data_IF_021445774592
#
_entry.id   IF_021445774592
#
_cell.length_a   1.000
_cell.length_b   1.000
_cell.length_c   1.000
_cell.angle_alpha   90.00
_cell.angle_beta   90.00
_cell.angle_gamma   90.00
#
_symmetry.space_group_name_H-M   'P 1'
#
loop_
_entity.id
_entity.type
_entity.pdbx_description
1 polymer ?
#
# COMPACT_ATOMS: atom_id res chain seq x y z
N UNK A 1 -2.38 0.76 9.69
CA UNK A 1 -3.78 0.51 9.30
C UNK A 1 -4.22 -0.23 10.16
N UNK A 2 -5.15 -0.82 10.03
CA UNK A 2 -5.31 -2.23 10.28
C UNK A 2 -5.59 -3.45 9.19
N UNK A 3 -4.25 -4.20 8.80
CA UNK A 3 -4.36 -4.95 7.60
C UNK A 3 -6.01 -5.97 7.53
N UNK A 4 -6.19 -6.18 7.92
CA UNK A 4 -7.45 -6.78 8.45
C UNK A 4 -8.62 -5.98 6.89
N UNK A 5 -8.82 -4.89 7.89
CA UNK A 5 -9.66 -3.98 6.60
C UNK A 5 -9.12 -3.44 5.54
N UNK A 6 -8.01 -3.82 5.08
CA UNK A 6 -7.21 -3.23 3.81
C UNK A 6 -7.39 -4.84 3.19
N UNK A 7 -7.03 -5.91 3.49
CA UNK A 7 -7.40 -6.71 2.85
C UNK A 7 -9.27 -7.28 2.48
N UNK A 8 -9.97 -7.11 3.55
CA UNK A 8 -11.18 -7.17 3.39
C UNK A 8 -11.74 -5.72 1.79
N UNK A 9 -11.09 -4.89 2.29
CA UNK A 9 -11.19 -3.88 1.12
C UNK A 9 -10.75 -4.53 -0.77
N UNK A 10 -9.63 -4.73 0.09
CA UNK A 10 -8.61 -5.56 -1.79
C UNK A 10 -9.80 -6.43 -2.61
N UNK A 11 -9.61 -7.34 -1.32
CA UNK A 11 -11.55 -8.37 -1.80
C UNK A 11 -12.60 -8.13 -2.63
N UNK A 12 -12.99 -6.90 -1.92
CA UNK A 12 -14.18 -6.46 -2.75
C UNK A 12 -13.96 -5.84 -3.73
N UNK A 13 -12.75 -4.75 -3.87
CA UNK A 13 -12.45 -4.15 -4.78
C UNK A 13 -12.00 -5.00 -6.83
N UNK A 14 -11.64 -6.12 -6.10
CA UNK A 14 -10.88 -7.23 -6.97
C UNK A 14 -11.61 -8.63 -7.13
N UNK A 15 -12.58 -8.67 -6.14
CA UNK A 15 -13.36 -10.22 -6.50
C UNK A 15 -12.17 -11.39 -5.91
N UNK A 16 -11.40 -11.02 -5.11
CA UNK A 16 -10.32 -11.91 -4.21
C UNK A 16 -10.83 -13.15 -3.49
N UNK A 17 -10.65 -13.98 -4.35
CA UNK A 17 -10.84 -15.43 -2.78
C UNK A 17 -10.66 -15.60 -1.86
N UNK A 18 -11.10 -16.27 -0.74
CA UNK A 18 -10.61 -16.37 0.78
C UNK A 18 -9.45 -17.05 0.63
N UNK A 19 -8.39 -17.83 -0.42
CA UNK A 19 -7.69 -18.22 -0.03
C UNK A 19 -6.38 -16.99 -0.24
N UNK A 20 -6.73 -16.00 -1.26
CA UNK A 20 -5.72 -14.69 -1.44
C UNK A 20 -5.96 -13.93 -0.83
N UNK A 21 -7.05 -13.48 0.11
CA UNK A 21 -7.49 -12.72 1.35
C UNK A 21 -6.36 -13.77 2.24
N UNK A 22 -6.39 -14.72 2.70
CA UNK A 22 -5.32 -15.39 3.75
C UNK A 22 -3.77 -15.14 3.15
N UNK A 23 -3.29 -14.95 1.74
CA UNK A 23 -2.23 -14.99 1.38
C UNK A 23 -1.71 -13.54 1.28
N UNK A 24 -2.48 -12.56 1.29
CA UNK A 24 -2.72 -10.82 0.94
C UNK A 24 -2.29 -10.42 2.49
N UNK A 25 -3.34 -10.83 3.71
CA UNK A 25 -3.20 -10.02 4.83
C UNK A 25 -1.68 -10.08 5.48
N UNK A 26 -1.24 -11.05 5.68
CA UNK A 26 0.34 -11.35 6.27
C UNK A 26 1.16 -10.05 5.76
N UNK A 27 0.98 -10.25 4.71
CA UNK A 27 2.21 -9.28 3.54
C UNK A 27 1.26 -7.89 4.01
N UNK A 28 0.28 -7.37 3.99
CA UNK A 28 -0.13 -6.01 4.52
C UNK A 28 0.13 -6.02 5.98
N UNK A 29 0.11 -7.34 6.89
CA UNK A 29 0.42 -7.02 8.93
C UNK A 29 2.01 -6.37 8.24
N UNK A 30 2.80 -7.25 7.72
CA UNK A 30 3.95 -6.90 7.45
C UNK A 30 4.69 -5.61 7.02
N UNK A 31 4.09 -5.13 5.94
CA UNK A 31 4.34 -3.91 5.43
C UNK A 31 3.92 -2.65 6.24
N UNK A 32 2.40 -3.04 6.91
CA UNK A 32 2.44 -1.71 7.87
C UNK A 32 3.04 -1.71 9.60
N UNK A 33 3.24 -3.11 10.03
CA UNK A 33 4.62 -2.82 11.11
C UNK A 33 6.18 -2.21 10.83
N UNK A 34 6.25 -2.65 9.30
CA UNK A 34 7.64 -2.15 8.85
C UNK A 34 7.41 -0.75 8.75
N UNK A 35 6.33 -0.06 8.39
CA UNK A 35 5.93 1.19 8.04
C UNK A 35 5.91 1.92 9.46
N UNK A 36 5.53 1.48 10.41
CA UNK A 36 5.24 2.00 12.06
C UNK A 36 6.63 1.94 12.75
N UNK A 37 7.41 1.12 12.27
CA UNK A 37 9.14 1.16 12.57
C UNK A 37 9.89 2.04 12.03
N UNK A 38 9.76 2.46 10.68
CA UNK A 38 9.98 3.50 10.09
C UNK A 38 9.41 4.97 10.58
N UNK A 39 8.53 5.07 10.51
CA UNK A 39 7.88 6.23 11.61
C UNK A 39 8.12 6.95 12.37
N UNK A 40 8.40 5.78 13.58
CA UNK A 40 9.34 5.68 14.90
C UNK A 40 10.33 6.22 14.91
N UNK A 41 11.37 5.18 13.86
CA UNK A 41 12.34 6.02 13.99
C UNK A 41 13.05 7.17 14.06
N UNK A 42 14.31 7.72 14.37
CA UNK A 42 14.49 8.85 14.56
C UNK A 42 15.58 9.10 14.16
N UNK A 43 16.12 8.37 14.14
CA UNK A 43 17.66 8.24 13.56
C UNK A 43 17.85 8.40 12.09
N UNK A 44 16.88 7.82 11.35
CA UNK A 44 17.10 8.20 9.94
C UNK A 44 16.52 9.57 9.29
N UNK A 45 17.35 10.22 8.69
CA UNK A 45 16.83 11.62 7.89
C UNK A 45 15.88 11.25 6.63
N UNK A 46 14.78 12.22 6.73
CA UNK A 46 13.61 12.56 6.41
C UNK A 46 13.60 11.75 4.84
N UNK A 47 15.09 11.60 3.99
CA UNK A 47 14.76 11.43 2.48
C UNK A 47 15.23 10.06 2.31
N UNK A 48 15.98 9.41 3.89
CA UNK A 48 16.02 7.80 3.36
C UNK A 48 15.27 7.30 3.99
N UNK A 49 14.39 7.91 5.13
CA UNK A 49 12.88 7.26 5.88
C UNK A 49 12.11 7.58 4.77
N UNK A 50 11.82 8.66 3.39
CA UNK A 50 10.91 8.25 2.49
C UNK A 50 11.86 7.57 1.35
N UNK A 51 12.76 7.25 1.20
CA UNK A 51 13.08 6.68 0.24
C UNK A 51 13.05 4.96 0.54
N UNK A 52 12.79 4.43 2.26
CA UNK A 52 12.72 2.80 2.39
C UNK A 52 11.15 3.04 2.64
N UNK A 53 10.21 3.87 2.55
CA UNK A 53 9.11 4.00 2.63
C UNK A 53 8.47 3.66 1.04
N UNK A 54 9.25 4.13 0.13
CA UNK A 54 8.88 3.74 -1.09
C UNK A 54 9.20 2.13 -1.56
N UNK A 55 10.09 1.93 -0.86
CA UNK A 55 10.78 0.81 -1.09
C UNK A 55 9.61 -0.86 -0.73
N UNK A 56 9.49 0.03 0.71
CA UNK A 56 8.65 -1.25 1.29
C UNK A 56 6.68 -0.96 0.76
N UNK A 57 6.36 -0.26 0.24
CA UNK A 57 5.27 0.03 -0.70
C UNK A 57 5.84 -0.94 -1.96
N UNK A 58 6.70 -0.67 -2.72
CA UNK A 58 7.12 -1.75 -4.07
C UNK A 58 6.90 -2.85 -3.51
N UNK A 59 7.89 -3.23 -2.61
CA UNK A 59 8.13 -4.71 -2.24
C UNK A 59 6.56 -5.27 -2.00
N UNK A 60 5.52 -4.69 -1.27
CA UNK A 60 4.50 -5.36 -0.49
C UNK A 60 2.82 -4.98 -2.24
N UNK A 61 3.79 -4.39 -3.04
CA UNK A 61 2.22 -4.56 -4.12
C UNK A 61 3.00 -5.37 -4.95
N UNK A 62 4.31 -5.70 -5.23
CA UNK A 62 5.08 -6.78 -5.73
C UNK A 62 4.63 -8.21 -5.38
N UNK A 63 4.14 -8.06 -3.83
CA UNK A 63 4.12 -9.20 -3.10
C UNK A 63 2.26 -9.43 -3.20
N UNK A 64 1.59 -8.44 -3.45
CA UNK A 64 0.06 -8.73 -3.56
C UNK A 64 0.00 -9.16 -5.34
N UNK A 65 0.51 -8.76 -6.11
CA UNK A 65 0.63 -8.76 -7.76
C UNK A 65 0.94 -10.42 -8.00
N UNK A 66 1.88 -11.24 -7.19
CA UNK A 66 1.94 -12.22 -7.17
C UNK A 66 0.95 -13.55 -7.04
N UNK A 67 -0.22 -13.38 -6.00
CA UNK A 67 -1.35 -13.96 -5.15
C UNK A 67 -2.51 -13.15 -6.32
N UNK A 68 -2.63 -12.56 -7.04
CA UNK A 68 -3.62 -11.96 -8.23
C UNK A 68 -3.51 -12.94 -9.29
N UNK A 69 -4.58 -13.30 -9.97
CA UNK A 69 -4.82 -13.90 -11.33
C UNK A 69 -4.47 -12.18 -12.06
N UNK A 70 -4.76 -12.55 -13.55
CA UNK A 70 -3.82 -11.19 -14.45
C UNK A 70 -5.13 -10.17 -14.42
N UNK A 71 -6.58 -10.53 -14.38
CA UNK A 71 -7.66 -9.75 -14.96
C UNK A 71 -7.32 -8.72 -13.02
N UNK A 72 -7.34 -9.11 -12.06
CA UNK A 72 -7.36 -8.91 -10.77
C UNK A 72 -5.90 -7.88 -10.34
N UNK A 73 -4.62 -8.46 -10.95
CA UNK A 73 -3.78 -7.36 -11.51
C UNK A 73 -3.95 -6.10 -12.15
N UNK A 74 -4.59 -6.18 -13.35
CA UNK A 74 -4.96 -5.13 -14.27
C UNK A 74 -5.90 -4.09 -13.41
N UNK A 75 -6.80 -4.70 -12.56
CA UNK A 75 -7.71 -3.75 -12.05
C UNK A 75 -6.98 -3.28 -10.51
N UNK A 76 -5.98 -4.16 -9.99
CA UNK A 76 -5.19 -3.60 -9.02
C UNK A 76 -4.32 -2.17 -9.99
N UNK A 77 -3.69 -2.24 -10.51
CA UNK A 77 -2.61 -1.55 -11.07
C UNK A 77 -3.47 -0.20 -11.76
N UNK A 78 -4.79 -0.44 -12.08
CA UNK A 78 -5.59 0.94 -12.40
C UNK A 78 -6.06 1.74 -10.64
N UNK A 79 -6.36 1.02 -9.83
CA UNK A 79 -6.46 0.90 -8.46
C UNK A 79 -5.22 2.38 -8.06
N UNK A 80 -4.37 1.60 -8.07
CA UNK A 80 -3.26 2.28 -7.84
C UNK A 80 -3.15 3.73 -8.89
N UNK A 81 -2.94 3.52 -9.81
CA UNK A 81 -2.77 4.77 -10.62
C UNK A 81 -3.43 5.92 -10.27
N UNK A 82 -5.03 5.33 -10.58
CA UNK A 82 -6.22 6.26 -9.93
C UNK A 82 -5.55 7.18 -8.32
N UNK A 83 -5.38 6.54 -7.46
CA UNK A 83 -4.82 7.24 -6.45
C UNK A 83 -3.36 8.13 -6.32
N UNK A 84 -2.93 7.63 -7.36
CA UNK A 84 -1.91 8.45 -7.84
C UNK A 84 -2.15 9.60 -8.47
N UNK A 85 -2.86 9.73 -9.39
CA UNK A 85 -3.31 10.49 -10.20
C UNK A 85 -4.40 11.71 -9.32
N UNK A 86 -4.99 11.43 -8.29
CA UNK A 86 -5.76 12.51 -7.51
C UNK A 86 -4.74 12.66 -6.38
N UNK A 87 -3.84 12.19 -6.71
CA UNK A 87 -2.54 13.19 -5.52
C UNK A 87 -1.90 14.40 -6.22
N UNK A 88 -2.15 14.26 -7.41
CA UNK A 88 -1.62 15.60 -8.68
C UNK A 88 -2.22 16.28 -8.83
N UNK A 89 -3.77 16.38 -8.15
CA UNK A 89 -4.74 17.07 -8.63
C UNK A 89 -4.92 17.85 -7.11
N UNK A 90 -4.53 17.78 -6.04
CA UNK A 90 -4.63 17.83 -4.93
C UNK A 90 -3.60 19.13 -4.46
N UNK A 91 -3.54 20.00 -4.78
CA UNK A 91 -2.65 21.50 -5.02
C UNK A 91 -2.53 21.78 -3.13
N UNK A 92 -1.60 22.15 -2.64
CA UNK A 92 -1.65 22.01 -1.12
C UNK A 92 -2.49 23.81 -0.82
N UNK A 93 -3.58 23.95 -0.82
CA UNK A 93 -4.28 24.79 0.00
C UNK A 93 -4.24 25.03 1.48
N UNK A 94 -2.54 25.40 1.74
CA UNK A 94 -2.49 26.73 2.71
C UNK A 94 -2.43 26.27 4.29
N UNK A 95 -1.43 26.30 5.17
CA UNK A 95 -1.17 27.05 5.96
C UNK A 95 0.29 27.26 6.70
N UNK A 96 1.22 28.24 6.47
CA UNK A 96 1.02 29.27 6.98
C UNK A 96 0.44 29.57 8.19
N UNK A 97 1.61 29.68 9.28
CA UNK A 97 1.70 30.53 10.29
C UNK A 97 2.91 30.18 11.01
#
# INVERSE_FOLDING_TARGET
MNPDKQAKHLAKELGLSQDQVAQIKPILADRDQQIQSLRADTTLAPQDRHQKMRALMQDSKSKIEAVLNDSQKEQFEQMIANRRGHHKGAQPSGQSS
#
